data_IF_666560950530
#
_entry.id   IF_666560950530
#
_cell.length_a   1.000
_cell.length_b   1.000
_cell.length_c   1.000
_cell.angle_alpha   90.00
_cell.angle_beta   90.00
_cell.angle_gamma   90.00
#
_symmetry.space_group_name_H-M   'P 1'
#
loop_
_entity.id
_entity.type
_entity.pdbx_description
1 polymer ?
#
# COMPACT_ATOMS: atom_id res chain seq x y z
N UNK A 1 -12.95 5.79 -3.48
CA UNK A 1 -11.45 6.12 -3.58
C UNK A 1 -11.11 7.46 -3.27
N UNK A 2 -11.64 8.54 -2.73
CA UNK A 2 -10.65 9.78 -2.37
C UNK A 2 -10.43 9.64 -1.13
N UNK A 3 -11.70 8.72 -0.03
CA UNK A 3 -11.35 8.14 1.08
C UNK A 3 -9.98 6.81 1.37
N UNK A 4 -10.07 6.02 0.40
CA UNK A 4 -8.99 4.98 0.21
C UNK A 4 -7.49 5.14 -0.15
N UNK A 5 -7.59 6.37 -0.67
CA UNK A 5 -6.45 6.87 -1.31
C UNK A 5 -5.71 7.31 0.04
N UNK A 6 -6.71 8.17 0.88
CA UNK A 6 -5.37 9.01 1.82
C UNK A 6 -5.58 7.88 3.10
N UNK A 7 -6.15 6.85 3.18
CA UNK A 7 -5.98 5.97 3.85
C UNK A 7 -4.31 5.07 3.62
N UNK A 8 -4.44 4.86 2.71
CA UNK A 8 -3.33 4.15 1.97
C UNK A 8 -1.76 5.05 2.00
N UNK A 9 -2.16 6.28 1.38
CA UNK A 9 -0.77 7.72 1.99
C UNK A 9 -1.01 7.56 3.36
N UNK A 10 -1.72 7.43 4.15
CA UNK A 10 -0.77 7.77 5.39
C UNK A 10 -0.47 6.39 5.96
N UNK A 11 -0.93 5.53 5.89
CA UNK A 11 0.01 3.75 5.70
C UNK A 11 1.49 4.53 4.84
N UNK A 12 1.35 4.62 3.87
CA UNK A 12 2.90 5.21 3.02
C UNK A 12 3.66 5.77 4.16
N UNK A 13 3.09 7.35 4.75
CA UNK A 13 3.84 7.96 5.79
C UNK A 13 4.55 7.10 7.03
N UNK A 14 3.12 6.80 7.30
CA UNK A 14 3.90 5.97 8.70
C UNK A 14 5.41 5.14 8.49
N UNK A 15 5.17 4.37 7.04
CA UNK A 15 6.08 3.42 6.70
C UNK A 15 7.35 4.27 6.12
N UNK A 16 7.35 5.37 6.21
CA UNK A 16 8.17 6.46 5.71
C UNK A 16 9.30 6.45 6.85
N UNK A 17 8.22 7.00 7.71
CA UNK A 17 8.61 7.93 9.04
C UNK A 17 9.19 6.53 10.07
N UNK A 18 9.07 5.36 9.95
CA UNK A 18 9.75 3.90 10.15
C UNK A 18 11.07 4.28 9.65
N UNK A 19 11.07 4.21 8.50
CA UNK A 19 11.84 3.85 7.24
C UNK A 19 13.42 5.31 8.08
N UNK A 20 12.74 6.20 7.93
CA UNK A 20 13.87 7.09 8.31
C UNK A 20 14.19 7.86 9.80
N UNK A 21 13.70 6.42 10.97
CA UNK A 21 14.12 6.55 11.98
C UNK A 21 14.99 5.24 12.45
N UNK A 22 15.36 4.71 11.44
CA UNK A 22 16.10 3.12 11.51
C UNK A 22 17.58 4.15 11.46
N UNK A 23 18.49 3.13 12.55
CA UNK A 23 18.30 1.95 13.06
C UNK A 23 17.98 2.16 14.71
N UNK A 24 18.16 3.35 14.90
CA UNK A 24 18.34 3.24 16.08
C UNK A 24 16.87 4.49 17.00
N UNK A 25 15.99 5.12 16.31
CA UNK A 25 15.13 5.87 16.59
C UNK A 25 13.59 5.24 16.40
N UNK A 26 13.52 4.16 16.01
CA UNK A 26 11.85 3.18 15.66
C UNK A 26 11.03 3.27 16.72
N UNK A 27 10.15 3.37 16.70
CA UNK A 27 9.25 3.53 17.40
C UNK A 27 8.53 1.97 17.77
N UNK A 28 8.31 1.31 19.14
CA UNK A 28 8.18 0.05 19.07
C UNK A 28 6.49 -0.25 18.91
N UNK A 29 5.67 0.88 19.44
CA UNK A 29 4.42 1.02 19.61
C UNK A 29 4.18 1.33 18.19
N UNK A 30 4.38 2.46 17.40
CA UNK A 30 4.13 2.43 16.10
C UNK A 30 4.43 1.42 15.22
N UNK A 31 5.19 0.23 15.24
CA UNK A 31 5.27 -1.00 14.59
C UNK A 31 4.08 -1.34 14.57
N UNK A 32 3.69 -1.88 15.98
CA UNK A 32 2.72 -2.83 16.62
C UNK A 32 1.32 -2.10 15.92
N UNK A 33 1.41 -0.68 15.92
CA UNK A 33 0.25 0.45 14.96
C UNK A 33 -0.11 -0.42 13.44
N UNK A 34 1.36 0.09 13.01
CA UNK A 34 1.32 -0.33 11.70
C UNK A 34 1.17 -1.86 11.24
N UNK A 35 2.03 -2.49 11.84
CA UNK A 35 1.86 -3.86 11.63
C UNK A 35 -0.14 -4.51 11.72
N UNK A 36 -0.55 -3.77 12.37
CA UNK A 36 -2.09 -4.56 12.53
C UNK A 36 -2.98 -3.99 11.46
N UNK A 37 -2.06 -2.86 11.07
CA UNK A 37 -3.29 -2.15 10.17
C UNK A 37 -3.02 -2.13 8.74
N UNK A 38 -1.84 -2.12 8.36
CA UNK A 38 -1.19 -2.47 6.91
C UNK A 38 -1.93 -3.13 6.23
N UNK A 39 -1.54 -4.50 6.36
CA UNK A 39 -2.40 -5.44 5.32
C UNK A 39 -3.89 -5.50 5.37
N UNK A 40 -4.81 -5.06 6.57
CA UNK A 40 -6.07 -5.30 6.70
C UNK A 40 -6.88 -4.01 5.64
N UNK A 41 -6.14 -3.17 5.67
CA UNK A 41 -6.41 -1.78 5.15
C UNK A 41 -6.09 -1.72 3.90
N UNK A 42 -4.67 -2.15 3.12
CA UNK A 42 -4.88 -2.35 1.88
C UNK A 42 -5.64 -3.40 1.10
N UNK A 43 -5.86 -4.64 1.59
CA UNK A 43 -7.06 -5.62 1.71
C UNK A 43 -8.41 -4.93 1.25
N UNK A 44 -9.18 -4.14 2.37
CA UNK A 44 -10.42 -3.34 2.37
C UNK A 44 -10.20 -2.24 0.77
N UNK A 45 -9.19 -1.58 0.49
CA UNK A 45 -9.07 -0.54 -0.50
C UNK A 45 -8.92 -1.45 -1.96
N UNK A 46 -8.41 -2.66 -2.06
CA UNK A 46 -8.36 -3.45 -3.17
C UNK A 46 -9.25 -4.00 -3.46
N UNK A 47 -10.17 -4.76 -2.55
CA UNK A 47 -11.41 -4.76 -2.71
C UNK A 47 -12.42 -4.04 -3.13
N UNK A 48 -12.13 -2.88 -2.61
CA UNK A 48 -12.98 -2.16 -2.97
C UNK A 48 -12.89 -1.25 -4.47
N UNK A 49 -11.62 -1.25 -5.20
CA UNK A 49 -11.47 -1.32 -6.55
C UNK A 49 -11.44 -2.12 -7.46
N UNK A 50 -11.46 -3.43 -7.13
CA UNK A 50 -12.00 -4.48 -8.34
C UNK A 50 -13.23 -5.15 -8.39
N UNK A 51 -13.95 -4.60 -6.89
CA UNK A 51 -15.26 -4.56 -7.23
C UNK A 51 -16.03 -3.53 -7.91
N UNK A 52 -15.51 -2.62 -7.65
CA UNK A 52 -16.37 -1.33 -8.24
C UNK A 52 -16.09 -0.28 -8.99
N UNK A 53 -14.43 -0.12 -8.35
CA UNK A 53 -13.75 0.83 -9.66
C UNK A 53 -13.22 0.31 -10.93
N UNK A 54 -12.47 -1.19 -10.70
CA UNK A 54 -11.98 -1.46 -12.65
C UNK A 54 -13.33 -2.07 -12.94
N UNK A 55 -14.09 -2.73 -12.68
CA UNK A 55 -15.21 -3.21 -13.31
C UNK A 55 -15.97 -1.55 -14.08
N UNK A 56 -15.71 -0.76 -13.59
CA UNK A 56 -16.85 0.50 -13.78
C UNK A 56 -15.46 1.21 -14.94
N UNK A 57 -14.37 1.22 -14.84
CA UNK A 57 -13.26 1.42 -15.94
C UNK A 57 -13.26 1.23 -17.20
N UNK A 58 -12.98 -0.51 -16.98
CA UNK A 58 -13.11 -1.40 -18.12
C UNK A 58 -14.37 -1.10 -18.90
N UNK A 59 -15.39 -1.06 -17.88
CA UNK A 59 -17.21 -0.62 -18.83
C UNK A 59 -16.97 0.31 -19.77
N UNK A 60 -16.04 1.68 -19.45
CA UNK A 60 -15.77 2.68 -19.88
C UNK A 60 -14.88 3.07 -20.80
N UNK A 61 -13.81 2.48 -21.13
CA UNK A 61 -12.80 2.43 -22.29
C UNK A 61 -12.84 1.09 -22.67
N UNK A 62 -12.55 -0.17 -22.14
CA UNK A 62 -12.32 -1.40 -23.18
C UNK A 62 -10.89 -1.63 -22.49
N UNK A 63 -10.40 -1.15 -21.60
CA UNK A 63 -8.78 -1.92 -20.95
C UNK A 63 -9.09 -2.85 -20.04
N UNK A 64 -9.33 -4.02 -20.38
CA UNK A 64 -9.53 -4.93 -19.62
C UNK A 64 -7.93 -5.76 -19.17
N UNK A 65 -7.47 -5.52 -20.41
CA UNK A 65 -5.47 -5.97 -19.94
C UNK A 65 -4.58 -4.72 -18.71
N UNK A 66 -5.20 -3.51 -19.07
CA UNK A 66 -4.49 -2.47 -17.75
C UNK A 66 -5.30 -2.81 -16.48
N UNK A 67 -6.38 -3.21 -16.47
CA UNK A 67 -7.29 -3.71 -15.13
C UNK A 67 -6.63 -5.42 -15.10
N UNK A 68 -6.51 -6.27 -15.59
CA UNK A 68 -5.87 -8.04 -15.06
C UNK A 68 -4.25 -7.25 -14.43
N UNK A 69 -3.63 -6.29 -15.04
CA UNK A 69 -2.37 -5.95 -14.79
C UNK A 69 -2.24 -5.31 -13.37
N UNK A 70 -2.89 -4.24 -12.90
CA UNK A 70 -3.56 -3.76 -12.15
C UNK A 70 -3.71 -4.70 -10.95
N UNK A 71 -4.31 -5.72 -11.00
CA UNK A 71 -4.85 -6.61 -10.03
C UNK A 71 -3.96 -7.61 -10.42
N UNK A 72 -2.42 -7.57 -10.80
CA UNK A 72 -1.46 -8.08 -10.77
C UNK A 72 -0.55 -7.84 -9.56
N UNK A 73 -0.75 -6.00 -9.80
CA UNK A 73 0.67 -5.33 -8.57
C UNK A 73 -0.87 -5.64 -7.64
N UNK A 74 -1.77 -5.64 -7.16
CA UNK A 74 -2.29 -5.96 -5.78
C UNK A 74 -1.76 -6.66 -4.97
N UNK A 75 -1.81 -8.03 -5.82
CA UNK A 75 -1.82 -9.85 -5.42
C UNK A 75 0.48 -9.28 -4.94
N UNK A 76 1.22 -8.83 -5.70
CA UNK A 76 2.48 -8.14 -5.20
C UNK A 76 2.31 -7.57 -4.27
N UNK A 77 1.58 -6.30 -4.31
CA UNK A 77 1.87 -5.53 -2.73
C UNK A 77 1.16 -5.68 -1.58
N UNK A 78 0.06 -6.65 -2.15
CA UNK A 78 -0.73 -7.71 -0.34
C UNK A 78 0.38 -8.79 -0.03
N UNK A 79 1.29 -9.51 -0.98
CA UNK A 79 2.33 -10.20 -0.06
C UNK A 79 3.35 -9.25 0.43
N UNK A 80 3.87 -8.29 -0.48
CA UNK A 80 5.22 -7.42 0.64
C UNK A 80 4.58 -6.95 2.04
N UNK A 81 3.19 -6.28 1.66
CA UNK A 81 2.66 -6.07 3.02
C UNK A 81 2.72 -6.95 4.00
N UNK A 82 2.42 -8.43 3.75
CA UNK A 82 2.15 -9.35 4.78
C UNK A 82 3.76 -9.56 5.32
N UNK A 83 4.86 -9.55 4.54
CA UNK A 83 6.26 -9.95 4.94
C UNK A 83 6.22 -8.38 6.08
N UNK A 84 5.76 -7.34 5.50
CA UNK A 84 6.45 -5.91 6.30
C UNK A 84 5.74 -6.10 7.41
N UNK A 85 4.23 -6.87 7.63
CA UNK A 85 3.42 -6.59 8.84
C UNK A 85 4.11 -7.35 9.95
N UNK A 86 4.56 -8.41 9.33
CA UNK A 86 5.09 -9.61 9.91
C UNK A 86 6.45 -8.93 11.16
N UNK A 87 7.75 -8.36 10.01
CA UNK A 87 8.66 -8.15 10.52
C UNK A 87 8.23 -7.08 11.52
N UNK A 88 7.36 -5.98 11.38
CA UNK A 88 7.16 -4.88 12.41
C UNK A 88 6.47 -5.22 13.21
N UNK A 89 5.38 -6.74 13.30
CA UNK A 89 5.19 -7.03 14.42
C UNK A 89 6.41 -7.76 15.49
N UNK A 90 6.74 -8.82 14.71
CA UNK A 90 8.55 -9.02 15.66
C UNK A 90 8.93 -7.79 16.19
N UNK A 91 9.60 -6.58 15.25
CA UNK A 91 10.04 -5.35 16.16
C UNK A 91 9.69 -4.90 17.14
N UNK A 92 8.08 -4.82 17.06
CA UNK A 92 7.35 -4.06 18.13
C UNK A 92 7.20 -4.75 18.76
N UNK A 93 7.35 -6.45 19.20
CA UNK A 93 7.42 -7.03 20.25
C UNK A 93 8.81 -7.23 20.88
N UNK A 94 10.07 -6.78 20.59
CA UNK A 94 11.02 -6.08 21.05
C UNK A 94 11.98 -7.25 20.43
N UNK A 95 11.75 -7.92 19.56
CA UNK A 95 13.03 -8.54 18.39
C UNK A 95 13.99 -7.59 18.07
N UNK A 96 15.19 -7.87 17.90
CA UNK A 96 16.47 -6.84 17.18
C UNK A 96 15.80 -6.67 16.10
N UNK A 97 16.34 -5.52 14.74
CA UNK A 97 16.48 -5.23 13.39
C UNK A 97 17.72 -5.88 13.45
N UNK A 98 17.76 -7.06 12.83
CA UNK A 98 19.09 -7.81 12.43
C UNK A 98 19.77 -7.02 10.96
N UNK A 99 19.30 -6.24 10.34
CA UNK A 99 19.72 -5.84 8.69
C UNK A 99 18.91 -4.46 8.56
N UNK A 100 19.11 -3.35 9.44
CA UNK A 100 18.29 -2.12 9.12
C UNK A 100 18.33 -1.24 7.78
N UNK A 101 19.84 -2.05 7.08
CA UNK A 101 19.42 -1.57 5.43
C UNK A 101 18.50 -2.33 4.87
N UNK A 102 18.84 -3.40 4.71
CA UNK A 102 17.60 -4.46 3.98
C UNK A 102 16.33 -3.82 4.34
N UNK A 103 15.75 -4.16 5.61
CA UNK A 103 14.85 -3.73 5.86
C UNK A 103 14.21 -2.30 5.59
N UNK A 104 15.36 -1.04 5.69
CA UNK A 104 15.05 0.04 5.21
C UNK A 104 14.37 0.12 3.76
N UNK A 105 14.91 -0.53 2.94
CA UNK A 105 14.78 -0.94 1.36
C UNK A 105 13.43 -1.34 1.49
N UNK A 106 13.17 -2.35 1.84
CA UNK A 106 11.54 -3.15 1.56
C UNK A 106 10.92 -2.73 2.42
N UNK A 107 10.66 -1.22 3.42
CA UNK A 107 9.86 -0.21 3.51
C UNK A 107 9.70 0.73 2.06
N UNK A 108 10.85 1.29 1.85
CA UNK A 108 11.08 2.02 1.01
C UNK A 108 10.28 1.89 -0.70
N UNK A 109 10.58 0.05 -1.29
CA UNK A 109 10.59 -0.17 -2.05
C UNK A 109 8.56 -0.27 -2.51
N UNK A 110 8.11 -0.83 -1.21
CA UNK A 110 6.91 -0.96 -0.71
C UNK A 110 5.95 0.55 -0.86
N UNK A 111 6.38 1.44 0.01
CA UNK A 111 5.53 2.61 0.06
C UNK A 111 5.62 3.14 -1.28
N UNK A 112 7.23 3.55 -1.59
CA UNK A 112 6.91 4.26 -2.96
C UNK A 112 6.41 3.74 -4.43
N UNK A 113 6.16 2.14 -4.39
CA UNK A 113 5.40 1.40 -5.34
C UNK A 113 3.79 1.85 -4.89
N UNK A 114 3.15 1.60 -3.86
CA UNK A 114 2.08 2.24 -3.71
C UNK A 114 1.72 3.75 -3.73
N UNK A 115 2.68 4.45 -3.57
CA UNK A 115 2.45 5.82 -4.04
C UNK A 115 2.37 5.97 -5.88
N UNK A 116 2.99 5.23 -6.37
CA UNK A 116 2.84 5.55 -7.91
C UNK A 116 1.62 5.02 -8.45
N UNK A 117 0.99 3.75 -7.59
CA UNK A 117 -0.17 3.21 -8.32
C UNK A 117 -1.33 4.14 -7.94
N UNK A 118 -1.36 4.71 -6.50
CA UNK A 118 -2.12 5.86 -6.44
C UNK A 118 -2.00 6.85 -7.29
N UNK A 119 -1.16 7.42 -7.47
CA UNK A 119 -1.05 8.30 -8.62
C UNK A 119 -1.75 7.89 -10.35
N UNK A 120 -1.03 6.53 -10.33
CA UNK A 120 -1.81 6.08 -11.85
C UNK A 120 -3.08 6.57 -11.67
N UNK A 121 -4.08 5.49 -10.73
CA UNK A 121 -5.48 5.82 -10.92
C UNK A 121 -6.13 7.65 -10.14
N UNK A 122 -5.42 8.08 -9.96
CA UNK A 122 -5.89 9.36 -9.52
C UNK A 122 -5.94 10.10 -11.05
N UNK A 123 -5.06 9.68 -11.88
CA UNK A 123 -4.50 10.69 -13.04
C UNK A 123 -4.97 9.58 -13.99
N UNK A 124 -5.57 8.35 -14.43
CA UNK A 124 -5.75 8.02 -15.58
C UNK A 124 -7.02 7.36 -15.25
N UNK A 125 -7.17 6.30 -14.16
CA UNK A 125 -8.25 5.39 -13.27
C UNK A 125 -9.54 6.39 -13.32
N UNK A 126 -9.33 7.52 -12.21
CA UNK A 126 -10.91 8.24 -11.65
C UNK A 126 -11.47 9.29 -12.91
N UNK A 127 -10.64 9.48 -13.91
CA UNK A 127 -10.88 10.88 -14.89
C UNK A 127 -11.97 10.06 -15.67
N UNK A 128 -11.55 8.57 -16.45
CA UNK A 128 -12.40 8.22 -16.53
C UNK A 128 -13.70 7.20 -16.22
N UNK A 129 -13.95 7.00 -14.76
CA UNK A 129 -14.82 6.70 -14.06
C UNK A 129 -16.09 7.57 -13.49
N UNK A 130 -15.28 9.17 -13.46
CA UNK A 130 -15.94 10.01 -12.55
C UNK A 130 -16.20 11.23 -13.67
N UNK A 131 -15.70 10.89 -15.13
CA UNK A 131 -16.18 11.81 -15.86
C UNK A 131 -17.32 11.99 -17.26
N UNK A 132 -17.77 11.17 -16.90
CA UNK A 132 -19.39 10.70 -17.45
C UNK A 132 -19.95 10.85 -16.96
N UNK A 133 -20.41 12.09 -15.96
CA UNK A 133 -21.70 12.75 -15.67
C UNK A 133 -22.03 13.64 -16.31
#
# INVERSE_FOLDING_TARGET
MRRAHMQKLALCHMLEGIADDLPSRVDRLQCLAVAADLLPLLRECHRFEEEIVFPAFARQTGEEDTVARLKLEHLEDESAAADLSEALLAYGHGRQIENPEAFGYMLRAFFESLRRHIAFERDHVLPKVLGNQ
#
